data_IF_096133625428
#
_entry.id   IF_096133625428
#
_cell.length_a   1.000
_cell.length_b   1.000
_cell.length_c   1.000
_cell.angle_alpha   90.00
_cell.angle_beta   90.00
_cell.angle_gamma   90.00
#
_symmetry.space_group_name_H-M   'P 1'
#
loop_
_entity.id
_entity.type
_entity.pdbx_description
1 polymer ?
#
# COMPACT_ATOMS: atom_id res chain seq x y z
N UNK A 1 10.17 -14.23 53.35
CA UNK A 1 9.97 -14.02 51.53
C UNK A 1 8.60 -14.48 50.89
N UNK A 2 7.86 -12.74 50.71
CA UNK A 2 6.59 -13.23 50.75
C UNK A 2 6.25 -13.35 48.76
N UNK A 3 5.31 -14.64 48.88
CA UNK A 3 4.51 -15.02 47.59
C UNK A 3 4.49 -13.88 46.89
N UNK A 4 3.23 -13.01 47.57
CA UNK A 4 3.12 -11.72 46.22
C UNK A 4 4.22 -10.79 45.22
N UNK A 5 5.12 -10.85 46.54
CA UNK A 5 7.04 -10.83 45.76
C UNK A 5 7.34 -11.19 44.92
N UNK A 6 7.36 -12.39 45.10
CA UNK A 6 7.60 -13.31 43.89
C UNK A 6 7.07 -13.50 42.07
N UNK A 7 5.52 -13.42 42.66
CA UNK A 7 4.94 -13.48 41.50
C UNK A 7 4.87 -11.80 41.11
N UNK A 8 5.18 -11.17 41.77
CA UNK A 8 5.20 -9.92 41.00
C UNK A 8 6.70 -9.66 39.93
N UNK A 9 7.82 -10.40 40.57
CA UNK A 9 9.20 -10.38 40.05
C UNK A 9 8.69 -11.03 38.56
N UNK A 10 7.83 -12.16 38.64
CA UNK A 10 7.33 -13.20 37.77
C UNK A 10 6.91 -12.18 36.24
N UNK A 11 5.67 -11.21 36.76
CA UNK A 11 5.32 -10.50 36.13
C UNK A 11 6.09 -9.84 35.17
N UNK A 12 7.18 -8.83 35.76
CA UNK A 12 8.31 -7.90 35.36
C UNK A 12 9.01 -8.56 34.22
N UNK A 13 9.59 -10.19 34.53
CA UNK A 13 9.99 -10.81 33.41
C UNK A 13 9.79 -11.33 32.57
N UNK A 14 8.01 -11.53 32.32
CA UNK A 14 7.41 -11.77 31.39
C UNK A 14 6.70 -10.85 30.02
N UNK A 15 7.00 -9.29 30.97
CA UNK A 15 6.86 -7.78 29.85
C UNK A 15 8.21 -7.76 29.11
N UNK A 16 9.07 -8.12 29.39
CA UNK A 16 10.81 -8.02 29.12
C UNK A 16 11.06 -8.69 27.65
N UNK A 17 9.98 -10.18 27.42
CA UNK A 17 10.80 -10.37 26.08
C UNK A 17 9.81 -9.58 24.91
N UNK A 18 9.96 -8.44 24.73
CA UNK A 18 10.18 -7.78 23.69
C UNK A 18 11.21 -8.46 22.46
N UNK A 19 10.30 -9.52 22.11
CA UNK A 19 11.28 -9.90 20.03
C UNK A 19 12.21 -8.97 19.83
N UNK A 20 13.52 -8.49 20.23
CA UNK A 20 14.47 -8.15 18.70
C UNK A 20 14.41 -8.81 17.51
N UNK A 21 14.17 -7.77 16.64
CA UNK A 21 13.70 -8.51 15.65
C UNK A 21 15.23 -8.83 14.81
N UNK A 22 15.30 -10.91 14.34
CA UNK A 22 16.09 -10.95 14.45
C UNK A 22 16.54 -10.11 12.84
N UNK A 23 17.83 -9.58 13.18
CA UNK A 23 18.27 -9.17 11.62
C UNK A 23 18.46 -10.10 10.99
N UNK A 24 17.91 -10.26 9.98
CA UNK A 24 17.72 -11.36 9.00
C UNK A 24 18.86 -10.67 7.76
N UNK A 25 20.01 -11.22 7.57
CA UNK A 25 21.00 -11.21 6.98
C UNK A 25 20.80 -10.62 5.35
N UNK A 26 20.40 -9.38 5.05
CA UNK A 26 20.59 -9.08 3.73
C UNK A 26 21.35 -9.25 2.64
N UNK A 27 21.08 -10.17 1.77
CA UNK A 27 22.23 -10.50 1.09
C UNK A 27 22.22 -9.75 -0.12
N UNK A 28 23.63 -8.66 -0.56
CA UNK A 28 23.79 -7.95 -1.85
C UNK A 28 23.58 -8.70 -2.83
N UNK A 29 23.05 -7.98 -3.78
CA UNK A 29 23.19 -8.55 -4.92
C UNK A 29 22.88 -7.42 -6.26
N UNK A 30 23.06 -7.84 -7.29
CA UNK A 30 23.27 -6.37 -8.70
C UNK A 30 22.49 -6.77 -9.63
N UNK A 31 21.61 -5.74 -9.83
CA UNK A 31 20.08 -5.85 -10.76
C UNK A 31 20.25 -5.82 -12.21
N UNK A 32 19.61 -5.96 -13.23
CA UNK A 32 20.31 -6.03 -14.47
C UNK A 32 20.41 -4.65 -15.12
N UNK A 33 20.35 -3.56 -14.35
CA UNK A 33 21.23 -2.20 -14.81
C UNK A 33 22.56 -2.13 -13.99
N UNK A 34 22.63 -3.09 -13.19
CA UNK A 34 24.43 -2.77 -12.13
C UNK A 34 24.41 -2.52 -11.48
N UNK A 35 22.78 -1.96 -10.91
CA UNK A 35 23.10 -1.40 -9.32
C UNK A 35 23.17 -2.55 -7.94
N UNK A 36 23.98 -2.45 -7.03
CA UNK A 36 24.09 -3.10 -6.12
C UNK A 36 22.59 -2.64 -5.24
N UNK A 37 21.90 -4.27 -5.03
CA UNK A 37 20.56 -3.93 -4.57
C UNK A 37 20.43 -4.86 -3.65
N UNK A 38 20.13 -4.49 -2.25
CA UNK A 38 20.02 -5.60 -0.58
C UNK A 38 18.75 -6.03 -0.69
N UNK A 39 19.17 -7.87 -0.71
CA UNK A 39 17.71 -8.70 -0.80
C UNK A 39 17.05 -8.93 0.49
N UNK A 40 16.68 -7.60 0.77
CA UNK A 40 16.34 -7.04 1.82
C UNK A 40 14.78 -6.75 0.77
N UNK A 41 13.78 -7.36 1.29
CA UNK A 41 12.45 -7.23 1.21
C UNK A 41 12.10 -5.60 -0.30
N UNK A 42 11.90 -6.07 -1.34
CA UNK A 42 11.61 -5.12 -2.53
C UNK A 42 10.06 -4.75 -0.95
N UNK A 43 9.86 -4.04 -0.01
CA UNK A 43 8.47 -3.67 0.55
C UNK A 43 7.83 -3.29 -0.59
N UNK A 44 6.50 -4.13 -0.83
CA UNK A 44 5.61 -3.52 -1.64
C UNK A 44 5.08 -1.68 -1.32
N UNK A 45 5.79 -0.90 -1.76
CA UNK A 45 6.32 0.41 -1.15
C UNK A 45 4.91 1.18 -1.42
N UNK A 46 3.80 0.25 -1.84
CA UNK A 46 2.47 1.03 -2.20
C UNK A 46 1.64 -0.02 -1.39
N UNK A 47 1.85 -0.53 0.08
CA UNK A 47 1.01 -0.65 0.86
C UNK A 47 0.27 0.23 1.29
N UNK A 48 -1.09 0.77 1.00
CA UNK A 48 -1.49 2.13 1.67
C UNK A 48 -2.34 1.52 2.95
N UNK A 49 -2.24 1.80 4.01
CA UNK A 49 -3.63 1.97 5.09
C UNK A 49 -4.89 2.66 4.58
N UNK A 50 -5.19 2.55 3.99
CA UNK A 50 -6.37 3.49 3.56
C UNK A 50 -7.48 3.65 4.72
N UNK A 51 -8.23 4.84 5.17
CA UNK A 51 -9.48 4.83 5.98
C UNK A 51 -10.79 4.04 5.62
N UNK A 52 -11.14 3.66 6.33
CA UNK A 52 -12.62 3.07 5.82
C UNK A 52 -13.61 4.55 5.23
N UNK A 53 -13.50 5.57 5.63
CA UNK A 53 -14.40 6.62 4.92
C UNK A 53 -13.81 7.46 4.28
N UNK A 54 -12.76 7.55 3.59
CA UNK A 54 -11.72 8.55 2.77
C UNK A 54 -13.08 8.68 1.38
N UNK A 55 -13.50 9.29 1.18
CA UNK A 55 -14.09 9.70 -0.14
C UNK A 55 -14.03 9.65 -1.66
N UNK A 56 -14.69 8.40 -2.20
CA UNK A 56 -14.59 8.46 -3.62
C UNK A 56 -13.82 9.74 -4.04
N UNK A 57 -13.19 9.22 -5.35
CA UNK A 57 -12.75 10.70 -6.94
C UNK A 57 -12.84 9.94 -8.06
N UNK A 58 -13.49 11.09 -8.74
CA UNK A 58 -13.26 10.54 -10.60
C UNK A 58 -11.89 11.02 -10.50
N UNK A 59 -11.47 10.24 -11.75
CA UNK A 59 -9.93 10.48 -12.60
C UNK A 59 -9.60 10.14 -13.40
N UNK A 60 -9.22 10.53 -14.46
CA UNK A 60 -8.72 10.52 -15.73
C UNK A 60 -7.24 9.65 -15.53
N UNK A 61 -6.41 8.78 -16.81
CA UNK A 61 -4.92 8.75 -16.79
C UNK A 61 -5.34 8.91 -18.85
N UNK A 62 -6.09 10.05 -19.12
CA UNK A 62 -5.75 10.34 -20.70
C UNK A 62 -6.85 9.49 -21.55
N UNK A 63 -6.93 8.18 -21.14
CA UNK A 63 -7.61 7.08 -21.92
C UNK A 63 -8.98 6.95 -21.47
N UNK A 64 -9.24 7.10 -20.52
CA UNK A 64 -10.48 6.50 -19.65
C UNK A 64 -10.73 7.66 -18.42
N UNK A 65 -12.45 7.08 -17.92
CA UNK A 65 -12.34 7.84 -16.31
C UNK A 65 -12.41 6.85 -15.65
N UNK A 66 -12.22 6.97 -14.46
CA UNK A 66 -12.35 5.67 -13.36
C UNK A 66 -13.02 6.33 -12.25
N UNK A 67 -13.82 5.96 -11.38
CA UNK A 67 -14.29 6.24 -10.21
C UNK A 67 -13.71 5.43 -9.36
N UNK A 68 -12.30 6.06 -8.82
CA UNK A 68 -11.76 5.05 -7.29
C UNK A 68 -13.05 5.21 -6.16
N UNK A 69 -12.88 4.12 -5.33
CA UNK A 69 -13.67 4.10 -4.09
C UNK A 69 -12.95 5.07 -3.33
N UNK A 70 -11.93 5.35 -3.50
CA UNK A 70 -11.15 6.48 -2.37
C UNK A 70 -9.82 7.11 -2.90
N UNK A 71 -9.74 8.24 -2.63
CA UNK A 71 -8.33 9.20 -2.63
C UNK A 71 -6.96 7.63 -2.49
N UNK A 72 -6.72 7.32 -1.11
CA UNK A 72 -5.99 6.50 -1.44
C UNK A 72 -6.08 5.25 -2.20
N UNK A 73 -7.13 4.68 -2.59
CA UNK A 73 -7.21 3.75 -3.76
C UNK A 73 -6.52 4.12 -5.05
N UNK A 74 -6.93 5.30 -5.32
CA UNK A 74 -5.99 6.00 -6.07
C UNK A 74 -4.53 5.97 -6.36
N UNK A 75 -3.94 6.84 -4.93
CA UNK A 75 -2.82 6.62 -4.62
C UNK A 75 -1.67 5.34 -4.60
N UNK A 76 -2.50 4.62 -4.20
CA UNK A 76 -1.85 3.08 -3.88
C UNK A 76 -2.24 2.64 -5.62
N UNK A 77 -3.21 2.68 -6.63
CA UNK A 77 -2.93 2.16 -7.67
C UNK A 77 -1.78 2.50 -8.56
N UNK A 78 -1.61 3.93 -8.34
CA UNK A 78 -0.42 5.44 -9.14
C UNK A 78 0.77 4.41 -8.48
N UNK A 79 0.81 4.46 -7.51
CA UNK A 79 1.85 3.54 -6.79
C UNK A 79 2.56 2.54 -7.35
N UNK A 80 1.76 1.43 -7.73
CA UNK A 80 1.99 0.33 -7.99
C UNK A 80 1.98 0.55 -9.75
N UNK A 81 1.90 1.62 -10.20
CA UNK A 81 1.80 1.37 -12.02
C UNK A 81 1.59 3.26 -12.17
N UNK A 82 3.43 3.67 -12.54
CA UNK A 82 3.97 4.68 -12.30
C UNK A 82 3.90 5.18 -14.05
N UNK A 83 3.64 4.25 -15.15
CA UNK A 83 3.29 4.15 -16.04
C UNK A 83 2.01 4.58 -16.63
N UNK A 84 0.93 3.86 -16.17
CA UNK A 84 -0.72 4.52 -16.11
C UNK A 84 -1.13 5.03 -15.11
N UNK A 85 -0.64 6.31 -14.63
CA UNK A 85 -1.28 6.85 -13.09
C UNK A 85 -2.49 7.74 -13.33
N UNK A 86 -3.58 7.78 -12.89
CA UNK A 86 -4.64 8.61 -12.64
C UNK A 86 -4.24 10.02 -12.04
N UNK A 87 -5.52 10.97 -12.48
CA UNK A 87 -5.21 12.30 -11.98
C UNK A 87 -6.40 12.53 -12.08
N UNK A 88 -6.53 13.26 -10.52
CA UNK A 88 -8.27 13.74 -10.44
C UNK A 88 -8.87 14.93 -11.13
N UNK A 89 -10.18 14.66 -11.33
CA UNK A 89 -11.03 15.45 -12.20
C UNK A 89 -11.96 15.87 -11.64
N UNK A 90 -13.09 16.46 -12.13
CA UNK A 90 -14.53 16.83 -11.21
C UNK A 90 -15.05 15.90 -11.56
N UNK A 91 -15.51 15.64 -10.18
CA UNK A 91 -16.49 14.24 -9.46
C UNK A 91 -17.68 14.00 -10.68
N UNK A 92 -18.61 14.99 -11.18
CA UNK A 92 -19.26 14.87 -12.52
C UNK A 92 -18.85 14.42 -13.80
N UNK A 93 -17.75 14.50 -13.90
CA UNK A 93 -17.42 13.77 -15.10
C UNK A 93 -17.49 12.31 -15.35
N UNK A 94 -17.27 11.60 -13.94
CA UNK A 94 -17.84 10.23 -13.68
C UNK A 94 -19.28 9.74 -13.64
N UNK A 95 -20.26 10.81 -13.93
CA UNK A 95 -21.64 10.53 -13.71
C UNK A 95 -22.52 11.11 -15.24
N UNK A 96 -21.41 11.57 -16.17
CA UNK A 96 -22.23 11.68 -17.29
C UNK A 96 -21.75 10.74 -18.64
N UNK A 97 -22.91 9.82 -19.09
CA UNK A 97 -22.23 8.87 -20.37
C UNK A 97 -21.55 8.99 -21.50
N UNK A 98 -20.86 10.53 -21.56
CA UNK A 98 -20.40 11.00 -22.75
C UNK A 98 -18.88 11.14 -22.59
N UNK A 99 -17.76 10.30 -21.70
CA UNK A 99 -16.89 10.55 -21.21
C UNK A 99 -16.74 8.23 -21.46
N UNK A 100 -15.69 8.53 -22.27
CA UNK A 100 -15.41 7.27 -22.00
C UNK A 100 -14.79 6.37 -20.08
N UNK A 101 -16.04 6.30 -19.81
CA UNK A 101 -15.43 5.47 -18.35
C UNK A 101 -14.46 3.53 -18.86
N UNK A 102 -13.48 3.49 -18.40
CA UNK A 102 -12.73 2.42 -17.84
C UNK A 102 -13.59 0.91 -18.25
N UNK A 103 -12.98 0.46 -19.42
CA UNK A 103 -13.67 -1.01 -19.71
C UNK A 103 -13.24 -1.89 -18.78
N UNK A 104 -13.65 -2.78 -18.49
CA UNK A 104 -13.53 -4.08 -17.39
C UNK A 104 -12.44 -5.06 -17.78
N UNK A 105 -12.09 -4.39 -19.09
CA UNK A 105 -10.96 -4.79 -19.79
C UNK A 105 -9.73 -4.77 -19.09
N UNK A 106 -9.74 -2.91 -19.32
CA UNK A 106 -8.79 -2.41 -18.64
C UNK A 106 -8.78 -2.42 -17.09
N UNK A 107 -9.54 -2.25 -16.32
CA UNK A 107 -9.57 -2.89 -15.11
C UNK A 107 -8.81 -3.59 -14.09
N UNK A 108 -8.99 -5.17 -15.53
CA UNK A 108 -8.49 -6.38 -14.81
C UNK A 108 -7.24 -6.08 -15.40
N UNK A 109 -7.00 -5.52 -16.41
CA UNK A 109 -5.36 -5.38 -16.84
C UNK A 109 -4.61 -4.11 -15.47
N UNK A 110 -5.26 -3.61 -15.25
CA UNK A 110 -4.92 -2.53 -13.84
C UNK A 110 -5.26 -3.20 -12.27
N UNK A 111 -5.55 -4.62 -12.40
CA UNK A 111 -5.71 -5.12 -11.17
C UNK A 111 -6.40 -4.43 -9.82
N UNK A 112 -7.57 -4.11 -10.57
CA UNK A 112 -9.08 -3.43 -10.08
C UNK A 112 -10.38 -4.18 -10.01
#
# INVERSE_FOLDING_TARGET
MNILSLLFLALIAYCAANVLPVAKPSNLSIDQHGNRVYDGEVEEKCDFFCPERDPSVCATNGQCLLKFDSRCAMTAYNCRNPQKMFKTVEDHRCEKDWQPLCREEDLREFGL
#
